data_IF_518193642250
#
_entry.id   IF_518193642250
#
_cell.length_a   1.000
_cell.length_b   1.000
_cell.length_c   1.000
_cell.angle_alpha   90.00
_cell.angle_beta   90.00
_cell.angle_gamma   90.00
#
_symmetry.space_group_name_H-M   'P 1'
#
loop_
_entity.id
_entity.type
_entity.pdbx_description
1 polymer ?
#
# COMPACT_ATOMS: atom_id res chain seq x y z
N UNK A 1 14.95 -18.84 -15.78
CA UNK A 1 15.43 -17.67 -15.10
C UNK A 1 14.33 -16.09 -15.89
N UNK A 2 14.66 -16.12 -16.89
CA UNK A 2 13.91 -14.67 -17.51
C UNK A 2 12.26 -14.60 -17.50
N UNK A 3 11.62 -15.49 -17.24
CA UNK A 3 9.80 -15.32 -17.12
C UNK A 3 9.73 -14.97 -15.63
N UNK A 4 10.69 -15.39 -14.49
CA UNK A 4 10.62 -14.79 -13.41
C UNK A 4 10.92 -13.74 -13.51
N UNK A 5 12.04 -13.09 -13.92
CA UNK A 5 12.49 -11.84 -13.81
C UNK A 5 11.51 -11.16 -14.39
N UNK A 6 10.93 -11.38 -15.44
CA UNK A 6 9.71 -10.58 -16.22
C UNK A 6 8.05 -9.83 -14.92
N UNK A 7 7.79 -11.48 -14.13
CA UNK A 7 6.90 -11.89 -13.18
C UNK A 7 7.39 -10.43 -12.42
N UNK A 8 8.64 -10.80 -11.76
CA UNK A 8 8.63 -10.08 -10.54
C UNK A 8 8.84 -8.25 -10.77
N UNK A 9 9.32 -8.46 -11.69
CA UNK A 9 9.80 -6.44 -12.06
C UNK A 9 8.02 -6.17 -12.30
N UNK A 10 7.32 -6.43 -12.78
CA UNK A 10 5.67 -6.34 -13.31
C UNK A 10 5.31 -6.11 -11.91
N UNK A 11 5.13 -7.12 -11.44
CA UNK A 11 4.29 -7.20 -9.53
C UNK A 11 4.95 -6.18 -8.72
N UNK A 12 6.70 -5.67 -8.93
CA UNK A 12 7.16 -4.84 -7.88
C UNK A 12 6.80 -3.53 -8.36
N UNK A 13 6.46 -3.33 -9.73
CA UNK A 13 5.90 -1.98 -10.36
C UNK A 13 4.57 -1.96 -9.98
N UNK A 14 3.66 -2.66 -10.05
CA UNK A 14 2.07 -2.70 -10.12
C UNK A 14 2.07 -2.57 -8.62
N UNK A 15 2.61 -3.52 -7.87
CA UNK A 15 2.26 -3.43 -6.04
C UNK A 15 2.35 -1.99 -6.01
N UNK A 16 3.69 -1.78 -6.40
CA UNK A 16 4.10 -0.14 -5.74
C UNK A 16 3.10 0.92 -6.30
N UNK A 17 2.57 0.53 -7.66
CA UNK A 17 1.84 1.89 -7.84
C UNK A 17 0.60 1.71 -7.54
N UNK A 18 0.02 0.73 -7.08
CA UNK A 18 -1.21 0.38 -6.25
C UNK A 18 -1.05 1.06 -4.82
N UNK A 19 -0.07 1.02 -4.25
CA UNK A 19 0.18 1.04 -3.06
C UNK A 19 0.37 3.03 -2.53
N UNK A 20 1.02 3.40 -3.59
CA UNK A 20 1.02 4.78 -3.50
C UNK A 20 -0.32 5.58 -3.86
N UNK A 21 -1.23 4.90 -5.15
CA UNK A 21 -2.45 5.25 -5.23
C UNK A 21 -3.27 5.30 -4.26
N UNK A 22 -3.12 4.01 -3.63
CA UNK A 22 -4.45 3.87 -1.88
C UNK A 22 -3.61 5.01 -1.03
N UNK A 23 -2.33 4.99 -0.69
CA UNK A 23 -1.59 5.81 0.33
C UNK A 23 -2.20 7.84 0.09
N UNK A 24 -2.27 7.68 -1.16
CA UNK A 24 -2.66 9.22 -1.85
C UNK A 24 -4.31 9.17 -1.65
N UNK A 25 -4.87 8.41 -1.98
CA UNK A 25 -6.30 8.08 -1.69
C UNK A 25 -6.78 8.23 -0.29
N UNK A 26 -6.01 7.65 0.72
CA UNK A 26 -6.03 7.75 2.30
C UNK A 26 -5.95 9.22 2.91
N UNK A 27 -4.93 9.98 2.16
CA UNK A 27 -4.71 10.87 2.63
C UNK A 27 -5.25 12.09 2.13
N UNK A 28 -5.94 11.81 1.09
CA UNK A 28 -6.82 12.76 0.21
C UNK A 28 -8.76 12.63 0.85
N UNK A 29 -8.96 11.15 1.85
CA UNK A 29 -10.08 11.11 2.48
C UNK A 29 -9.37 11.27 3.89
N UNK A 30 -8.65 11.77 4.14
CA UNK A 30 -8.49 11.81 6.01
C UNK A 30 -8.86 13.24 6.32
N UNK A 31 -9.66 13.56 7.11
CA UNK A 31 -9.58 14.45 7.72
C UNK A 31 -9.19 14.69 9.24
N UNK A 32 -7.83 15.38 9.37
CA UNK A 32 -7.22 15.85 10.52
C UNK A 32 -8.29 16.03 11.65
N UNK A 33 -8.40 15.33 12.75
CA UNK A 33 -9.33 15.74 13.77
C UNK A 33 -7.84 16.62 14.62
N UNK A 34 -8.01 17.30 14.91
CA UNK A 34 -7.52 18.87 15.72
C UNK A 34 -8.16 18.98 17.47
N UNK A 35 -9.48 18.57 17.62
CA UNK A 35 -9.67 19.02 18.79
C UNK A 35 -8.61 18.26 20.40
N UNK A 36 -8.31 16.97 20.04
CA UNK A 36 -7.79 16.90 21.39
C UNK A 36 -6.10 17.35 21.45
N UNK A 37 -5.69 18.02 20.20
CA UNK A 37 -4.48 18.63 20.93
C UNK A 37 -4.33 19.80 21.17
N UNK A 38 -5.36 20.76 20.81
CA UNK A 38 -6.03 22.50 21.71
C UNK A 38 -6.30 22.25 23.14
N UNK A 39 -6.95 21.56 23.59
CA UNK A 39 -7.10 20.88 24.93
C UNK A 39 -5.75 20.41 26.15
N UNK A 40 -4.45 20.17 25.69
CA UNK A 40 -3.94 19.17 26.64
C UNK A 40 -2.84 19.97 26.88
N UNK A 41 -2.66 20.99 26.31
CA UNK A 41 -0.98 21.93 26.94
C UNK A 41 -1.14 21.90 27.67
N UNK A 42 -1.51 21.34 28.96
CA UNK A 42 -1.35 21.38 30.70
C UNK A 42 -1.28 20.44 31.21
N UNK A 43 -1.20 19.36 30.46
CA UNK A 43 -0.88 18.13 31.04
C UNK A 43 -0.02 17.19 30.82
N UNK A 44 0.94 17.00 30.01
CA UNK A 44 1.74 16.10 29.22
C UNK A 44 2.43 15.01 29.73
N UNK A 45 1.58 14.33 30.11
CA UNK A 45 2.69 12.07 30.14
C UNK A 45 2.43 12.30 28.61
N UNK A 46 3.29 11.74 28.49
CA UNK A 46 4.28 12.07 27.03
C UNK A 46 3.85 10.16 26.35
N UNK A 47 1.98 10.01 26.52
CA UNK A 47 2.07 8.29 25.98
C UNK A 47 1.87 8.36 24.78
N UNK A 48 3.05 7.68 24.00
CA UNK A 48 2.62 7.82 22.78
C UNK A 48 1.95 6.13 22.26
N UNK A 49 0.81 6.67 21.74
CA UNK A 49 -0.56 5.72 21.53
C UNK A 49 0.03 4.90 19.90
N UNK A 50 0.51 3.24 20.03
CA UNK A 50 0.48 3.22 18.80
C UNK A 50 -0.90 2.58 17.83
N UNK A 51 -1.29 3.20 17.21
CA UNK A 51 -2.56 2.43 16.36
C UNK A 51 -2.08 1.61 15.50
N UNK A 52 -2.73 0.28 15.99
CA UNK A 52 -2.53 -0.79 15.14
C UNK A 52 -3.19 -0.92 13.56
N UNK A 53 -2.18 -0.20 12.81
CA UNK A 53 -2.99 -0.33 11.86
C UNK A 53 -3.06 -2.42 11.10
N UNK A 54 -4.46 -2.74 10.55
CA UNK A 54 -4.57 -3.73 10.06
C UNK A 54 -3.67 -3.58 8.37
N UNK A 55 -2.87 -4.98 8.11
CA UNK A 55 -2.32 -5.46 7.00
C UNK A 55 -3.48 -5.98 5.96
N UNK A 56 -4.38 -6.23 6.19
CA UNK A 56 -5.71 -6.49 5.02
C UNK A 56 -5.39 -6.11 4.16
N UNK A 57 -5.45 -4.39 4.15
CA UNK A 57 -5.51 -3.46 2.32
C UNK A 57 -4.38 -4.16 1.82
N UNK A 58 -3.12 -3.97 2.61
CA UNK A 58 -1.75 -4.22 2.11
C UNK A 58 -1.83 -5.68 1.54
N UNK A 59 -2.07 -6.60 1.84
CA UNK A 59 -2.14 -7.82 1.52
C UNK A 59 -3.50 -7.98 0.10
N UNK A 60 -4.92 -7.66 0.03
CA UNK A 60 -5.26 -7.30 -0.68
C UNK A 60 -4.62 -6.78 -1.92
N UNK A 61 -3.90 -5.66 -1.81
CA UNK A 61 -3.28 -4.97 -2.96
C UNK A 61 -2.00 -5.89 -3.55
N UNK A 62 -1.46 -6.84 -2.96
CA UNK A 62 -0.37 -7.72 -3.00
C UNK A 62 -1.07 -8.31 -3.82
N UNK A 63 -2.23 -9.52 -3.69
CA UNK A 63 -2.81 -10.07 -4.82
C UNK A 63 -3.03 -9.92 -6.02
N UNK A 64 -4.01 -8.33 -5.90
CA UNK A 64 -4.25 -8.04 -7.22
C UNK A 64 -3.13 -7.72 -7.70
N UNK A 65 -1.58 -7.05 -7.78
CA UNK A 65 -0.65 -6.99 -8.01
C UNK A 65 0.35 -8.72 -8.57
N UNK A 66 -0.19 -9.51 -7.77
CA UNK A 66 0.47 -10.62 -7.93
C UNK A 66 -0.55 -11.17 -9.19
N UNK A 67 -2.21 -11.35 -9.07
CA UNK A 67 -2.91 -11.72 -10.18
C UNK A 67 -2.37 -10.97 -11.59
N UNK A 68 -2.68 -9.92 -11.54
CA UNK A 68 -1.84 -8.64 -12.77
C UNK A 68 -0.83 -8.89 -13.57
N UNK A 69 0.05 -9.17 -12.51
CA UNK A 69 1.50 -9.58 -12.72
C UNK A 69 2.13 -11.20 -13.88
N UNK A 70 0.54 -12.04 -13.23
CA UNK A 70 0.65 -13.23 -14.04
C UNK A 70 0.37 -12.95 -15.66
N UNK A 71 -0.65 -12.31 -15.27
CA UNK A 71 -1.28 -11.99 -16.80
C UNK A 71 -0.63 -11.62 -17.48
N UNK A 72 0.47 -10.25 -17.08
CA UNK A 72 1.42 -9.70 -17.96
C UNK A 72 2.65 -10.67 -18.37
N UNK A 73 3.06 -11.76 -17.63
CA UNK A 73 3.96 -12.62 -17.83
C UNK A 73 3.36 -13.91 -19.07
N UNK A 74 2.17 -13.96 -18.67
CA UNK A 74 1.57 -14.55 -19.59
C UNK A 74 1.57 -14.18 -21.18
N UNK A 75 0.79 -13.35 -21.21
CA UNK A 75 1.21 -12.56 -22.49
C UNK A 75 1.68 -12.14 -23.04
N UNK A 76 3.33 -11.76 -22.31
CA UNK A 76 4.79 -11.67 -22.50
C UNK A 76 5.22 -12.63 -22.96
N UNK A 77 4.80 -14.18 -22.40
CA UNK A 77 5.63 -15.52 -22.87
C UNK A 77 5.27 -15.90 -23.90
N UNK A 78 3.55 -15.89 -24.24
CA UNK A 78 3.22 -16.17 -25.68
C UNK A 78 3.79 -15.80 -26.68
N UNK A 79 4.45 -14.50 -26.86
CA UNK A 79 4.36 -13.26 -27.72
C UNK A 79 6.05 -14.13 -28.28
N UNK A 80 6.89 -14.74 -27.14
CA UNK A 80 8.27 -14.87 -27.42
C UNK A 80 8.19 -16.35 -27.77
#
# INVERSE_FOLDING_TARGET
>A
MKKYLIFTISFLLLFTFLQISSGLFLTATYTPDFSESLGMSNTLSQEVIFVQSSPIPTLIIAVLSAISAYFILNKVAKKN
#
